data_IF_621047208666
#
_entry.id   IF_621047208666
#
_cell.length_a   1.000
_cell.length_b   1.000
_cell.length_c   1.000
_cell.angle_alpha   90.00
_cell.angle_beta   90.00
_cell.angle_gamma   90.00
#
_symmetry.space_group_name_H-M   'P 1'
#
loop_
_entity.id
_entity.type
_entity.pdbx_description
1 polymer ?
#
# COMPACT_ATOMS: atom_id res chain seq x y z
N UNK A 1 -13.34 -101.73 7.95
CA UNK A 1 -13.10 -100.83 6.49
C UNK A 1 -13.64 -99.75 7.09
N UNK A 2 -12.52 -98.45 6.90
CA UNK A 2 -13.00 -97.07 6.91
C UNK A 2 -14.32 -96.14 7.51
N UNK A 3 -14.00 -95.82 8.04
CA UNK A 3 -15.16 -95.17 9.11
C UNK A 3 -15.32 -93.58 8.57
N UNK A 4 -15.94 -92.49 9.06
CA UNK A 4 -16.94 -91.87 8.73
C UNK A 4 -17.34 -90.40 8.23
N UNK A 5 -18.26 -90.36 8.35
CA UNK A 5 -19.35 -88.81 8.75
C UNK A 5 -20.04 -87.68 7.42
N UNK A 6 -21.11 -87.28 8.27
CA UNK A 6 -21.96 -86.57 9.26
C UNK A 6 -23.02 -85.99 9.08
N UNK A 7 -24.50 -85.96 9.67
CA UNK A 7 -25.05 -85.00 8.68
C UNK A 7 -25.62 -83.80 9.13
N UNK A 8 -26.41 -82.82 8.43
CA UNK A 8 -26.22 -81.48 8.00
C UNK A 8 -27.47 -81.00 8.61
N UNK A 9 -27.67 -79.88 9.46
CA UNK A 9 -28.68 -79.32 10.12
C UNK A 9 -28.62 -77.97 10.15
N UNK A 10 -29.75 -77.28 9.62
CA UNK A 10 -29.38 -75.59 9.13
C UNK A 10 -29.94 -74.93 10.51
N UNK A 11 -28.86 -74.03 10.78
CA UNK A 11 -29.07 -72.99 12.08
C UNK A 11 -28.90 -71.58 11.07
N UNK A 12 -29.65 -70.59 11.59
CA UNK A 12 -29.30 -69.21 11.34
C UNK A 12 -28.65 -68.68 12.32
N UNK A 13 -27.73 -68.03 11.79
CA UNK A 13 -26.28 -67.20 12.56
C UNK A 13 -26.45 -65.66 12.11
N UNK A 14 -26.68 -65.08 13.00
CA UNK A 14 -26.49 -63.32 13.00
C UNK A 14 -25.56 -63.58 13.16
N UNK A 15 -24.46 -62.39 12.24
CA UNK A 15 -23.22 -62.55 12.43
C UNK A 15 -23.50 -61.03 13.19
N UNK A 16 -22.64 -60.56 14.54
CA UNK A 16 -21.84 -59.78 14.98
C UNK A 16 -21.00 -58.82 13.83
N UNK A 17 -20.93 -58.00 13.24
CA UNK A 17 -19.89 -57.63 12.47
C UNK A 17 -19.17 -56.68 13.98
N UNK A 18 -18.25 -56.82 14.45
CA UNK A 18 -17.41 -55.88 15.11
C UNK A 18 -16.34 -55.01 14.48
N UNK A 19 -16.97 -54.12 13.91
CA UNK A 19 -16.31 -52.74 13.69
C UNK A 19 -15.08 -52.49 14.54
N UNK A 20 -13.98 -52.40 14.39
CA UNK A 20 -13.20 -51.99 15.52
C UNK A 20 -13.26 -50.36 14.52
N UNK A 21 -13.54 -49.15 15.25
CA UNK A 21 -14.04 -47.91 15.33
C UNK A 21 -12.59 -47.66 15.52
N UNK A 22 -11.26 -47.61 15.01
CA UNK A 22 -10.28 -46.54 15.01
C UNK A 22 -10.58 -45.57 15.65
N UNK A 23 -10.83 -45.32 16.94
CA UNK A 23 -11.09 -43.86 17.42
C UNK A 23 -9.86 -43.06 17.16
N UNK A 24 -9.22 -41.93 16.08
CA UNK A 24 -8.15 -41.39 16.28
C UNK A 24 -8.58 -40.43 17.40
N UNK A 25 -7.62 -40.59 18.40
CA UNK A 25 -8.09 -39.56 19.08
C UNK A 25 -7.40 -38.16 18.53
N UNK A 26 -8.07 -37.41 19.13
CA UNK A 26 -7.98 -35.59 18.42
C UNK A 26 -6.06 -35.54 18.81
N UNK A 27 -5.55 -35.35 17.89
CA UNK A 27 -3.88 -34.93 17.65
C UNK A 27 -4.27 -33.49 18.52
N UNK A 28 -3.31 -34.06 19.53
CA UNK A 28 -3.67 -32.47 20.91
C UNK A 28 -2.47 -32.13 20.18
N UNK A 29 -3.06 -30.70 19.55
CA UNK A 29 -1.74 -29.86 19.40
C UNK A 29 -0.74 -29.40 20.44
N UNK A 30 0.27 -29.52 20.19
CA UNK A 30 1.47 -29.01 21.20
C UNK A 30 0.78 -27.65 22.17
N UNK A 31 0.84 -27.70 23.05
CA UNK A 31 0.42 -26.70 24.05
C UNK A 31 1.92 -25.91 24.41
N UNK A 32 1.95 -24.42 23.41
CA UNK A 32 3.01 -23.47 22.79
C UNK A 32 2.35 -22.41 23.52
N UNK A 33 1.50 -22.22 24.50
CA UNK A 33 0.55 -21.24 24.65
C UNK A 33 1.55 -20.15 25.78
N UNK A 34 2.89 -20.52 26.28
CA UNK A 34 3.88 -19.83 26.00
C UNK A 34 5.51 -19.09 25.26
N UNK A 35 4.78 -19.97 23.47
CA UNK A 35 6.05 -19.30 23.07
C UNK A 35 5.80 -17.76 22.27
N UNK A 36 7.40 -17.42 21.95
CA UNK A 36 7.36 -15.84 21.99
C UNK A 36 7.77 -16.39 20.52
N UNK A 37 7.92 -15.30 19.47
CA UNK A 37 8.67 -15.14 18.12
C UNK A 37 8.79 -13.69 18.49
N UNK A 38 10.05 -13.46 17.78
CA UNK A 38 10.66 -11.82 17.73
C UNK A 38 11.06 -12.30 15.72
N UNK A 39 10.73 -10.98 15.38
CA UNK A 39 11.28 -11.12 14.15
C UNK A 39 12.01 -9.82 13.62
N UNK A 40 13.21 -9.38 13.62
CA UNK A 40 13.88 -8.42 13.62
C UNK A 40 14.87 -7.94 12.34
N UNK A 41 14.43 -7.04 11.64
CA UNK A 41 14.94 -6.39 10.65
C UNK A 41 16.11 -5.24 10.81
N UNK A 42 16.84 -5.21 10.11
CA UNK A 42 18.08 -4.05 10.00
C UNK A 42 19.09 -4.31 9.29
N UNK A 43 20.00 -3.49 9.01
CA UNK A 43 21.11 -3.35 8.06
C UNK A 43 21.63 -3.22 6.75
N UNK A 44 19.73 -2.86 6.18
CA UNK A 44 19.50 -2.74 4.46
C UNK A 44 19.43 -1.07 4.62
N UNK A 45 19.60 -0.63 3.71
CA UNK A 45 19.19 1.17 3.17
C UNK A 45 17.93 1.26 3.91
N UNK A 46 17.82 1.48 5.05
CA UNK A 46 16.63 2.14 5.55
C UNK A 46 16.76 3.34 6.07
N UNK A 47 15.97 4.14 5.85
CA UNK A 47 15.45 5.63 6.15
C UNK A 47 15.93 5.54 7.18
N UNK A 48 17.05 6.73 7.65
CA UNK A 48 17.15 7.28 8.75
C UNK A 48 16.21 6.74 10.11
N UNK A 49 14.72 7.18 10.33
CA UNK A 49 13.65 6.83 10.86
C UNK A 49 13.06 5.48 11.13
N UNK A 50 13.70 4.81 10.50
CA UNK A 50 12.98 3.31 10.26
C UNK A 50 14.43 2.30 10.19
N UNK A 51 15.57 2.23 10.80
CA UNK A 51 16.38 1.56 11.03
C UNK A 51 16.32 0.31 11.44
N UNK A 52 15.22 0.47 12.76
CA UNK A 52 15.14 -1.35 12.90
C UNK A 52 13.69 -1.45 12.41
N UNK A 53 13.05 -2.54 12.50
CA UNK A 53 11.85 -3.17 12.60
C UNK A 53 11.66 -4.71 13.19
N UNK A 54 10.93 -4.42 14.37
CA UNK A 54 10.70 -5.53 15.34
C UNK A 54 9.13 -5.96 15.01
N UNK A 55 8.72 -6.93 15.04
CA UNK A 55 7.87 -7.77 15.08
C UNK A 55 8.07 -9.10 16.31
N UNK A 56 7.19 -8.80 17.56
CA UNK A 56 7.09 -9.43 18.90
C UNK A 56 5.85 -10.00 18.70
N UNK A 57 5.36 -11.42 18.95
CA UNK A 57 4.32 -11.83 18.94
C UNK A 57 4.42 -12.74 20.18
N UNK A 58 3.60 -13.01 20.17
CA UNK A 58 2.94 -13.93 21.99
C UNK A 58 1.23 -14.09 21.80
N UNK A 59 1.35 -14.96 22.41
CA UNK A 59 -0.33 -15.59 22.20
C UNK A 59 -1.14 -14.55 22.25
N UNK A 60 -1.57 -13.52 22.69
CA UNK A 60 -2.56 -12.65 23.44
C UNK A 60 -2.56 -11.22 22.05
N UNK A 61 -1.17 -11.25 21.30
CA UNK A 61 -1.24 -10.00 20.78
C UNK A 61 0.06 -10.41 19.65
N UNK A 62 0.25 -9.45 18.84
CA UNK A 62 1.16 -9.00 17.99
C UNK A 62 1.40 -7.55 17.66
N UNK A 63 2.71 -7.41 18.20
CA UNK A 63 3.91 -5.94 18.55
C UNK A 63 4.49 -5.58 17.62
N UNK A 64 4.47 -4.58 16.78
CA UNK A 64 4.99 -4.07 15.73
C UNK A 64 6.20 -2.98 16.56
N UNK A 65 7.23 -2.53 16.19
CA UNK A 65 8.14 -1.46 16.78
C UNK A 65 8.60 -0.63 15.74
N UNK A 66 9.16 0.06 15.39
CA UNK A 66 10.15 0.73 14.19
C UNK A 66 10.68 1.94 15.19
N UNK A 67 11.78 1.69 14.58
CA UNK A 67 13.03 2.38 15.66
C UNK A 67 13.96 3.25 14.86
N UNK A 68 14.43 4.57 14.67
CA UNK A 68 15.28 5.26 14.02
C UNK A 68 16.72 4.49 14.62
N UNK A 69 17.26 5.29 13.91
CA UNK A 69 18.89 4.80 14.24
C UNK A 69 19.57 5.26 14.90
N UNK A 70 19.15 6.14 16.04
CA UNK A 70 19.42 6.97 17.31
C UNK A 70 18.60 6.07 18.39
N UNK A 71 17.99 5.15 17.78
CA UNK A 71 17.65 4.04 18.74
C UNK A 71 15.50 4.63 19.29
N UNK A 72 15.56 6.04 18.82
CA UNK A 72 13.98 6.49 19.32
C UNK A 72 13.34 5.64 18.19
N UNK A 73 11.65 5.66 19.33
CA UNK A 73 10.74 4.71 18.44
C UNK A 73 10.16 5.53 17.81
N UNK A 74 9.74 5.74 16.25
CA UNK A 74 8.84 6.32 15.27
C UNK A 74 7.91 5.92 14.85
N UNK A 75 7.68 4.81 14.96
CA UNK A 75 5.74 3.81 14.81
C UNK A 75 6.19 2.68 16.00
N UNK A 76 4.76 2.56 16.36
CA UNK A 76 4.38 1.79 17.26
C UNK A 76 2.78 1.10 16.94
N UNK A 77 2.92 -0.29 16.89
CA UNK A 77 1.62 -0.61 15.84
C UNK A 77 1.02 -2.28 17.08
N UNK A 78 0.38 -2.35 17.85
CA UNK A 78 -0.35 -3.05 18.41
C UNK A 78 -1.43 -4.01 17.80
N UNK A 79 -1.83 -5.12 18.30
CA UNK A 79 -3.19 -5.88 17.47
C UNK A 79 -3.43 -7.57 18.49
N UNK A 80 -4.65 -7.23 18.89
CA UNK A 80 -5.03 -8.76 19.77
C UNK A 80 -5.15 -9.66 18.67
N UNK A 81 -4.32 -11.18 19.02
CA UNK A 81 -4.86 -12.04 18.47
C UNK A 81 -5.47 -13.10 19.03
N UNK A 82 -6.35 -13.86 18.05
CA UNK A 82 -7.29 -14.90 18.83
C UNK A 82 -6.30 -16.42 18.76
N UNK A 83 -6.69 -16.99 19.48
CA UNK A 83 -6.37 -18.50 19.67
C UNK A 83 -5.89 -18.88 18.31
N UNK A 84 -6.81 -19.00 17.84
CA UNK A 84 -6.31 -19.60 16.52
C UNK A 84 -5.16 -18.86 15.39
N UNK A 85 -5.53 -17.53 15.42
CA UNK A 85 -4.60 -16.83 14.84
C UNK A 85 -2.67 -17.35 15.29
N UNK A 86 -2.83 -17.14 16.60
CA UNK A 86 -1.40 -17.58 17.00
C UNK A 86 -0.60 -19.04 17.07
N UNK A 87 -1.82 -19.32 17.25
CA UNK A 87 -1.38 -21.33 16.93
C UNK A 87 -1.12 -21.81 15.22
N UNK A 88 -2.13 -20.73 14.37
CA UNK A 88 -1.52 -21.08 12.97
C UNK A 88 0.00 -20.20 12.94
N UNK A 89 0.39 -19.10 13.25
CA UNK A 89 1.86 -18.87 13.46
C UNK A 89 2.46 -19.54 13.96
N UNK A 90 2.37 -20.14 14.95
CA UNK A 90 3.40 -20.94 15.57
C UNK A 90 3.46 -22.33 14.71
N UNK A 91 1.95 -22.99 14.52
CA UNK A 91 2.53 -24.27 13.57
C UNK A 91 3.34 -24.05 12.12
N UNK A 92 3.26 -23.06 11.37
CA UNK A 92 4.40 -22.82 10.40
C UNK A 92 5.87 -22.75 11.17
N UNK A 93 5.75 -23.05 12.46
CA UNK A 93 7.65 -23.15 13.07
C UNK A 93 7.54 -24.72 12.77
N UNK A 94 6.75 -25.10 13.59
CA UNK A 94 6.73 -26.76 13.66
C UNK A 94 6.49 -27.35 11.83
N UNK A 95 5.80 -27.00 11.20
CA UNK A 95 5.84 -27.70 10.29
C UNK A 95 6.85 -27.40 8.98
N UNK A 96 8.03 -26.57 9.36
CA UNK A 96 8.93 -26.15 8.69
C UNK A 96 10.62 -26.81 9.68
N UNK A 97 9.86 -27.09 10.68
CA UNK A 97 11.15 -27.81 11.44
C UNK A 97 11.95 -26.67 11.70
N UNK A 98 12.08 -25.66 12.47
CA UNK A 98 12.52 -24.34 12.97
C UNK A 98 13.63 -25.10 13.09
N UNK A 99 13.94 -25.40 14.22
CA UNK A 99 14.72 -25.82 15.04
C UNK A 99 16.15 -26.46 14.61
N UNK A 100 16.08 -27.10 13.23
CA UNK A 100 16.59 -27.85 12.52
C UNK A 100 17.36 -26.57 11.88
N UNK A 101 16.98 -25.84 11.53
CA UNK A 101 18.19 -24.89 10.43
C UNK A 101 19.14 -24.29 11.34
N UNK A 102 20.35 -23.84 10.41
CA UNK A 102 21.30 -23.59 10.80
C UNK A 102 21.20 -22.02 11.26
N UNK A 103 22.17 -21.68 12.37
CA UNK A 103 22.28 -20.21 13.29
C UNK A 103 22.05 -19.02 11.72
N UNK A 104 22.58 -19.53 10.77
CA UNK A 104 22.42 -17.67 9.53
C UNK A 104 22.82 -18.85 8.23
N UNK A 105 22.43 -17.38 7.38
CA UNK A 105 21.77 -18.09 5.55
C UNK A 105 22.19 -16.19 5.31
N UNK A 106 23.51 -16.09 4.87
CA UNK A 106 23.95 -14.95 4.39
C UNK A 106 24.57 -14.91 2.51
N UNK A 107 24.32 -16.13 1.87
CA UNK A 107 24.85 -16.22 0.74
C UNK A 107 24.07 -14.91 -0.47
N UNK A 108 22.96 -14.62 -0.40
CA UNK A 108 22.17 -13.58 -1.23
C UNK A 108 23.74 -12.16 -0.98
N UNK A 109 23.54 -11.68 0.12
CA UNK A 109 25.06 -10.58 0.36
C UNK A 109 25.83 -10.68 -1.25
N UNK A 110 26.45 -12.02 -1.65
CA UNK A 110 27.27 -12.11 -2.54
C UNK A 110 26.79 -11.27 -4.00
N UNK A 111 25.41 -11.29 -4.24
CA UNK A 111 24.17 -10.99 -5.41
C UNK A 111 23.57 -9.67 -5.14
N UNK A 112 22.82 -9.50 -4.02
CA UNK A 112 22.27 -7.84 -4.36
C UNK A 112 22.33 -7.60 -2.48
N UNK A 113 23.11 -6.10 -2.80
CA UNK A 113 23.14 -4.96 -1.89
C UNK A 113 22.21 -4.73 -1.06
N UNK A 114 22.27 -4.09 0.15
CA UNK A 114 21.84 -3.08 0.58
C UNK A 114 20.52 -3.44 0.88
N UNK A 115 20.18 -4.73 1.24
CA UNK A 115 18.86 -5.39 1.44
C UNK A 115 18.83 -5.71 3.19
N UNK A 116 19.84 -5.67 3.71
CA UNK A 116 20.15 -5.69 5.47
C UNK A 116 19.60 -7.57 5.70
N UNK A 117 19.83 -7.53 6.86
CA UNK A 117 19.89 -8.92 7.86
C UNK A 117 18.05 -8.98 8.41
N UNK A 118 17.49 -10.00 8.83
CA UNK A 118 17.06 -10.51 9.78
C UNK A 118 16.90 -11.59 10.32
N UNK A 119 16.90 -11.46 11.73
CA UNK A 119 16.65 -12.47 12.60
C UNK A 119 15.33 -12.96 13.23
N UNK A 120 14.94 -14.34 12.83
CA UNK A 120 14.01 -14.85 13.40
C UNK A 120 14.22 -15.23 14.88
N UNK A 121 13.65 -15.22 15.65
CA UNK A 121 14.12 -15.43 16.95
C UNK A 121 12.34 -16.54 17.57
N UNK A 122 12.29 -17.71 17.70
CA UNK A 122 11.31 -18.46 18.23
C UNK A 122 11.78 -19.16 19.57
N UNK A 123 10.78 -18.74 20.57
CA UNK A 123 11.49 -19.02 22.37
C UNK A 123 10.15 -19.75 22.42
N UNK A 124 10.16 -21.22 22.89
CA UNK A 124 9.09 -22.06 24.06
C UNK A 124 9.92 -23.30 24.39
N UNK A 125 9.02 -23.31 25.30
CA UNK A 125 9.49 -24.47 26.41
C UNK A 125 10.47 -24.24 27.19
N UNK A 126 11.39 -22.85 27.44
CA UNK A 126 12.66 -22.48 27.85
C UNK A 126 13.39 -22.59 26.60
N UNK A 127 13.42 -22.90 25.83
CA UNK A 127 14.11 -23.23 24.45
C UNK A 127 14.08 -22.12 23.38
N UNK A 128 15.18 -21.41 22.77
CA UNK A 128 15.25 -20.17 22.01
C UNK A 128 16.29 -20.98 21.16
N UNK A 129 15.98 -20.16 19.60
CA UNK A 129 16.85 -20.34 18.54
C UNK A 129 16.55 -19.25 17.96
N UNK A 130 17.62 -18.83 17.43
CA UNK A 130 17.65 -17.67 16.49
C UNK A 130 17.91 -18.31 15.06
N UNK A 131 17.64 -17.62 14.04
CA UNK A 131 18.25 -17.96 12.44
C UNK A 131 18.51 -16.28 12.07
N UNK A 132 19.43 -16.01 11.89
CA UNK A 132 19.66 -14.70 10.91
C UNK A 132 20.18 -15.46 9.12
N UNK A 133 18.81 -14.46 8.66
CA UNK A 133 18.68 -14.40 7.39
C UNK A 133 19.23 -13.13 6.61
N UNK A 134 19.52 -13.06 5.29
CA UNK A 134 20.07 -12.02 4.59
C UNK A 134 18.22 -11.74 3.70
N UNK A 135 17.90 -10.71 3.40
CA UNK A 135 16.77 -10.09 3.40
C UNK A 135 16.58 -10.36 1.60
N UNK A 136 16.95 -11.59 1.48
CA UNK A 136 16.78 -11.98 0.37
C UNK A 136 16.44 -13.75 -0.15
N UNK A 137 15.15 -13.74 -0.73
CA UNK A 137 14.57 -15.41 -0.22
C UNK A 137 15.00 -16.03 -1.05
N UNK A 138 15.32 -16.01 -2.58
CA UNK A 138 16.02 -17.10 -3.11
C UNK A 138 17.15 -17.86 -2.98
N UNK A 139 18.07 -17.63 -1.79
CA UNK A 139 18.96 -18.45 -1.41
C UNK A 139 18.20 -19.14 -0.01
N UNK A 140 17.25 -18.73 0.59
CA UNK A 140 16.64 -19.14 1.61
C UNK A 140 16.15 -20.69 1.43
N UNK A 141 16.37 -21.81 2.46
CA UNK A 141 15.15 -22.62 2.38
C UNK A 141 14.11 -22.49 2.36
N UNK A 142 13.54 -23.27 1.34
CA UNK A 142 11.99 -22.80 1.06
C UNK A 142 11.11 -22.80 2.62
N UNK A 143 11.13 -23.64 3.70
CA UNK A 143 10.86 -23.72 4.69
C UNK A 143 11.13 -22.48 5.64
N UNK A 144 12.47 -21.75 5.57
CA UNK A 144 12.28 -20.50 6.02
C UNK A 144 11.68 -19.42 5.24
N UNK A 145 11.27 -19.49 3.96
CA UNK A 145 10.53 -18.29 3.05
C UNK A 145 9.18 -18.50 3.76
N UNK A 146 8.92 -19.50 3.73
CA UNK A 146 7.29 -20.01 4.48
C UNK A 146 7.02 -18.94 5.69
N UNK A 147 8.19 -19.39 6.96
CA UNK A 147 8.10 -18.58 8.02
C UNK A 147 7.94 -17.43 7.82
N UNK A 148 8.69 -16.61 7.14
CA UNK A 148 9.23 -14.89 6.60
C UNK A 148 7.87 -14.81 6.06
N UNK A 149 7.03 -15.41 5.06
CA UNK A 149 5.75 -15.24 4.90
C UNK A 149 4.74 -14.73 5.71
N UNK A 150 4.36 -15.97 6.76
CA UNK A 150 3.55 -15.69 7.78
C UNK A 150 4.04 -14.85 8.51
N UNK A 151 5.03 -14.49 8.94
CA UNK A 151 5.97 -13.38 9.95
C UNK A 151 5.47 -11.89 9.23
N UNK A 152 5.13 -11.89 8.06
CA UNK A 152 4.84 -10.65 7.31
C UNK A 152 3.56 -10.65 7.07
N UNK A 153 2.79 -11.47 6.81
CA UNK A 153 1.55 -11.43 7.18
C UNK A 153 1.38 -10.89 8.20
N UNK A 154 1.84 -11.22 9.42
CA UNK A 154 1.58 -11.15 10.50
C UNK A 154 1.76 -9.18 11.04
N UNK A 155 3.09 -8.63 10.34
CA UNK A 155 3.61 -7.48 10.44
C UNK A 155 2.14 -6.59 9.62
N UNK A 156 1.26 -7.22 8.60
CA UNK A 156 0.84 -6.22 7.71
C UNK A 156 -0.78 -6.00 8.29
N UNK A 157 -1.09 -7.63 8.82
CA UNK A 157 -2.31 -7.51 9.89
C UNK A 157 -2.12 -6.37 11.55
N UNK A 158 -0.87 -6.61 11.95
CA UNK A 158 -0.90 -5.46 13.23
C UNK A 158 -0.86 -3.99 12.69
N UNK A 159 -0.26 -3.72 11.74
CA UNK A 159 -0.60 -2.66 10.87
C UNK A 159 -2.02 -2.16 10.62
N UNK A 160 -2.88 -3.28 9.80
CA UNK A 160 -3.96 -3.25 9.21
C UNK A 160 -5.04 -2.18 10.17
N UNK A 161 -5.67 -0.71 9.90
CA UNK A 161 -6.56 -0.39 10.55
C UNK A 161 -7.66 -1.03 10.44
N UNK A 162 -8.77 -1.18 11.82
CA UNK A 162 -9.78 -1.96 11.50
C UNK A 162 -10.98 -0.99 11.19
N UNK A 163 -12.16 -1.26 10.97
CA UNK A 163 -13.24 -0.45 10.26
C UNK A 163 -13.21 0.55 10.98
N UNK A 164 -13.71 0.94 12.31
CA UNK A 164 -13.90 1.94 13.53
C UNK A 164 -12.38 3.13 12.62
N UNK A 165 -11.33 2.23 13.10
CA UNK A 165 -9.97 3.18 12.57
C UNK A 165 -10.24 3.91 11.35
N UNK A 166 -10.68 3.53 10.32
CA UNK A 166 -10.93 3.16 9.46
C UNK A 166 -11.58 4.64 8.96
N UNK A 167 -12.73 4.41 8.96
CA UNK A 167 -14.13 5.14 9.36
C UNK A 167 -13.39 6.59 10.13
N UNK A 168 -13.11 6.70 11.28
CA UNK A 168 -12.13 7.64 12.04
C UNK A 168 -11.79 8.27 11.04
N UNK A 169 -10.39 8.29 10.70
CA UNK A 169 -9.47 8.36 9.26
C UNK A 169 -10.37 9.20 7.82
N UNK A 170 -11.34 8.61 7.31
CA UNK A 170 -12.32 9.13 6.31
C UNK A 170 -13.03 10.14 6.75
N UNK A 171 -13.53 10.24 8.04
CA UNK A 171 -14.65 11.55 8.85
C UNK A 171 -13.71 12.83 8.72
N UNK A 172 -12.33 12.30 9.46
CA UNK A 172 -11.50 13.54 9.94
C UNK A 172 -10.88 14.24 9.06
N UNK A 173 -10.03 13.27 7.73
CA UNK A 173 -10.26 13.70 6.56
C UNK A 173 -10.98 14.89 5.64
N UNK A 174 -12.50 14.24 5.71
CA UNK A 174 -13.41 14.96 4.97
C UNK A 174 -13.87 16.07 5.45
N UNK A 175 -13.90 16.37 7.30
CA UNK A 175 -14.02 17.38 7.73
C UNK A 175 -13.17 18.23 7.43
N UNK A 176 -11.81 17.90 7.49
CA UNK A 176 -10.59 18.69 7.12
C UNK A 176 -10.61 19.20 5.60
N UNK A 177 -11.29 18.92 4.65
CA UNK A 177 -11.24 19.13 3.30
C UNK A 177 -12.28 20.26 3.18
N UNK A 178 -11.36 21.47 1.93
CA UNK A 178 -12.28 22.30 1.48
C UNK A 178 -13.52 22.40 1.40
N UNK A 179 -14.23 21.74 0.47
CA UNK A 179 -15.52 21.37 0.60
C UNK A 179 -16.64 21.52 1.57
N UNK A 180 -16.38 20.69 2.66
CA UNK A 180 -16.66 20.32 3.86
C UNK A 180 -16.21 21.17 5.06
N UNK A 181 -14.97 21.96 4.53
CA UNK A 181 -14.94 22.88 6.10
C UNK A 181 -15.49 24.36 5.35
N UNK A 182 -15.73 24.46 4.15
CA UNK A 182 -16.28 25.67 3.87
C UNK A 182 -17.52 26.10 4.55
N UNK A 183 -18.60 25.13 4.41
CA UNK A 183 -20.21 24.95 4.86
C UNK A 183 -20.86 23.58 4.58
N UNK A 184 -20.30 22.45 4.99
CA UNK A 184 -20.45 21.35 5.03
C UNK A 184 -21.16 21.00 6.57
N UNK A 185 -22.59 20.08 6.73
CA UNK A 185 -22.78 19.78 7.91
C UNK A 185 -23.95 18.41 7.52
N UNK A 186 -23.63 17.48 8.59
CA UNK A 186 -24.23 16.50 8.21
C UNK A 186 -23.79 15.54 8.06
N UNK A 187 -22.62 15.29 8.28
CA UNK A 187 -21.53 13.80 7.51
C UNK A 187 -22.22 12.58 8.28
N UNK A 188 -22.72 11.85 7.63
CA UNK A 188 -23.60 10.60 7.40
C UNK A 188 -23.11 9.28 6.81
N UNK A 189 -22.51 8.43 7.43
CA UNK A 189 -21.47 7.21 6.60
C UNK A 189 -22.57 6.56 5.91
N UNK A 190 -22.73 6.34 4.59
CA UNK A 190 -23.71 5.55 4.01
C UNK A 190 -23.20 4.12 4.08
N UNK A 191 -21.75 3.73 3.40
CA UNK A 191 -21.44 2.58 2.80
C UNK A 191 -20.01 2.50 2.85
N UNK A 192 -19.33 1.07 3.43
CA UNK A 192 -17.93 0.26 3.30
C UNK A 192 -18.00 -0.28 2.50
N UNK A 193 -17.10 -0.52 1.48
CA UNK A 193 -16.53 -2.00 0.66
C UNK A 193 -15.14 -2.06 0.95
N UNK A 194 -14.42 -3.60 1.20
CA UNK A 194 -13.54 -3.35 1.38
C UNK A 194 -12.89 -4.10 -0.12
N UNK A 195 -12.13 -3.91 -0.61
CA UNK A 195 -11.53 -4.32 -1.91
C UNK A 195 -11.04 -5.48 -1.72
N UNK A 196 -10.30 -6.82 -2.67
CA UNK A 196 -9.22 -7.76 -2.45
C UNK A 196 -8.56 -6.96 -3.36
N UNK A 197 -7.42 -5.85 -3.01
CA UNK A 197 -6.48 -5.83 -3.72
C UNK A 197 -5.33 -5.60 -2.53
N UNK A 198 -4.10 -5.38 -3.40
CA UNK A 198 -2.83 -5.66 -2.40
C UNK A 198 -1.45 -4.53 -3.06
N UNK A 199 -1.75 -3.35 -2.26
CA UNK A 199 -2.11 -3.51 -0.69
C UNK A 199 -3.84 -3.41 -0.15
N UNK A 200 -4.59 -3.46 0.68
CA UNK A 200 -5.90 -3.55 0.99
C UNK A 200 -6.33 -1.79 0.73
N UNK A 201 -7.26 -1.93 -0.19
CA UNK A 201 -7.96 -0.68 -0.71
C UNK A 201 -9.46 -0.96 0.41
N UNK A 202 -9.75 0.14 0.72
CA UNK A 202 -11.06 0.93 2.11
C UNK A 202 -11.48 1.73 1.32
N UNK A 203 -13.06 1.84 0.70
CA UNK A 203 -13.88 2.65 0.13
C UNK A 203 -14.91 2.73 0.97
N UNK A 204 -14.77 3.99 1.46
CA UNK A 204 -16.12 4.62 1.86
C UNK A 204 -16.95 5.53 1.44
N UNK A 205 -18.34 5.50 2.07
CA UNK A 205 -19.31 6.10 0.90
C UNK A 205 -19.89 6.86 2.25
N UNK A 206 -19.71 8.38 2.42
CA UNK A 206 -20.33 9.28 2.76
C UNK A 206 -21.40 10.32 2.82
N UNK A 207 -22.48 11.07 3.05
CA UNK A 207 -23.72 12.07 2.52
C UNK A 207 -23.14 13.17 3.22
N UNK A 208 -23.32 14.56 2.55
CA UNK A 208 -23.59 15.68 4.03
C UNK A 208 -24.19 16.70 3.36
N UNK A 209 -23.98 18.00 3.95
CA UNK A 209 -25.24 18.77 3.20
C UNK A 209 -24.21 20.33 2.92
N UNK A 210 -24.22 20.61 2.42
CA UNK A 210 -23.56 22.05 2.04
C UNK A 210 -24.37 23.31 2.50
N UNK A 211 -24.45 24.33 2.70
CA UNK A 211 -25.21 25.53 2.48
C UNK A 211 -25.22 26.22 1.09
N UNK A 212 -24.40 25.80 -0.07
CA UNK A 212 -23.76 26.82 -1.07
C UNK A 212 -24.23 25.59 -1.59
N UNK A 213 -24.28 26.01 -3.79
CA UNK A 213 -24.24 25.09 -4.52
C UNK A 213 -22.40 24.89 -4.42
N UNK A 214 -22.18 23.76 -5.48
CA UNK A 214 -20.83 23.57 -6.25
C UNK A 214 -19.81 22.76 -5.19
N UNK A 215 -17.99 23.08 -5.10
CA UNK A 215 -17.46 22.54 -4.39
C UNK A 215 -16.41 23.43 -3.61
N UNK A 216 -15.32 22.77 -3.07
CA UNK A 216 -14.12 23.37 -2.66
C UNK A 216 -14.34 24.85 -1.75
N UNK A 217 -13.41 25.76 -1.44
CA UNK A 217 -13.41 26.60 -0.82
C UNK A 217 -13.98 27.68 -2.19
N UNK A 218 -15.48 28.28 -1.74
CA UNK A 218 -15.96 29.25 -2.79
C UNK A 218 -16.32 30.92 -1.84
N UNK A 219 -14.75 31.29 -0.98
CA UNK A 219 -14.71 32.64 -0.60
C UNK A 219 -14.29 33.24 -2.11
N UNK A 220 -14.96 34.42 -1.76
CA UNK A 220 -14.94 35.78 -3.25
C UNK A 220 -15.92 35.19 -4.18
N UNK A 221 -16.70 34.47 -4.37
CA UNK A 221 -17.82 33.78 -5.59
C UNK A 221 -18.68 34.22 -5.34
N UNK A 222 -19.73 34.59 -6.31
CA UNK A 222 -21.06 34.75 -5.90
C UNK A 222 -22.04 33.26 -6.05
N UNK A 223 -22.14 32.39 -4.93
CA UNK A 223 -22.10 31.21 -4.11
C UNK A 223 -24.17 31.74 -3.93
N UNK A 224 -24.89 30.83 -4.72
CA UNK A 224 -26.12 30.65 -4.50
C UNK A 224 -25.96 30.35 -3.02
N UNK A 225 -27.49 30.25 -2.62
CA UNK A 225 -27.19 29.55 -1.10
C UNK A 225 -28.41 28.89 -1.55
N UNK A 226 -27.98 27.76 -1.26
CA UNK A 226 -29.27 26.13 -1.52
C UNK A 226 -28.63 25.02 -1.09
N UNK A 227 -29.00 24.56 0.09
CA UNK A 227 -28.61 23.19 0.71
C UNK A 227 -28.71 22.02 -0.33
N UNK A 228 -27.33 21.94 -0.86
CA UNK A 228 -26.78 20.89 -1.49
C UNK A 228 -26.30 19.37 -0.49
N UNK A 229 -26.78 18.36 -1.19
CA UNK A 229 -26.98 16.69 -0.59
C UNK A 229 -25.58 16.25 -1.21
N UNK A 230 -24.70 16.39 -0.84
CA UNK A 230 -23.27 15.69 -1.37
C UNK A 230 -23.14 14.54 -1.06
N UNK A 231 -22.49 13.52 -1.94
CA UNK A 231 -21.93 12.28 -1.13
C UNK A 231 -20.43 12.16 -1.77
N UNK A 232 -19.21 11.64 -0.97
CA UNK A 232 -18.39 11.43 -0.75
C UNK A 232 -17.61 10.25 -0.57
N UNK A 233 -17.27 9.42 -2.25
CA UNK A 233 -16.28 8.79 -1.91
C UNK A 233 -14.84 8.63 -1.25
N UNK A 234 -14.40 8.19 -0.69
CA UNK A 234 -13.01 8.27 -0.04
C UNK A 234 -12.59 7.14 -0.44
N UNK A 235 -11.49 6.74 -0.59
CA UNK A 235 -10.38 5.41 -0.66
C UNK A 235 -8.95 5.74 0.12
N UNK A 236 -9.39 4.92 1.20
CA UNK A 236 -7.94 4.34 2.19
C UNK A 236 -7.44 3.43 0.91
N UNK A 237 -5.88 3.56 1.68
CA UNK A 237 -4.99 2.56 1.37
C UNK A 237 -3.77 2.68 2.54
N UNK A 238 -3.27 1.83 3.24
CA UNK A 238 -2.31 1.89 4.25
C UNK A 238 -2.06 2.67 5.31
N UNK A 239 -3.68 3.22 5.31
CA UNK A 239 -3.71 3.95 6.31
C UNK A 239 -3.65 5.66 5.59
N UNK A 240 -3.38 5.84 5.08
CA UNK A 240 -3.65 6.87 4.26
C UNK A 240 -4.65 7.12 2.87
N UNK A 241 -5.40 8.30 2.77
CA UNK A 241 -6.27 9.12 2.05
C UNK A 241 -5.49 8.79 0.36
N UNK A 242 -5.85 8.24 -0.19
CA UNK A 242 -5.62 7.63 -1.76
C UNK A 242 -6.42 8.58 -2.69
N UNK A 243 -7.76 8.79 -2.49
CA UNK A 243 -8.58 9.56 -3.53
C UNK A 243 -9.77 9.86 -2.18
N UNK A 244 -10.54 11.00 -3.10
CA UNK A 244 -11.96 11.60 -2.70
C UNK A 244 -12.76 12.28 -3.45
N UNK A 245 -13.59 11.75 -3.89
CA UNK A 245 -14.47 11.92 -5.03
C UNK A 245 -15.76 12.58 -4.26
N UNK A 246 -16.63 13.88 -4.98
CA UNK A 246 -17.55 14.27 -4.17
C UNK A 246 -18.10 14.44 -5.32
N UNK A 247 -19.47 13.82 -5.32
CA UNK A 247 -20.86 13.67 -6.55
C UNK A 247 -20.27 12.97 -7.83
N UNK A 248 -19.04 12.03 -7.52
CA UNK A 248 -18.76 11.20 -8.88
C UNK A 248 -18.46 12.05 -9.44
N UNK A 249 -17.97 13.47 -9.28
CA UNK A 249 -17.48 14.39 -10.45
C UNK A 249 -16.33 15.27 -9.95
N UNK A 250 -16.52 15.47 -8.76
CA UNK A 250 -15.37 16.47 -8.16
C UNK A 250 -14.16 15.71 -7.13
N UNK A 251 -13.33 15.80 -7.89
CA UNK A 251 -11.61 15.24 -7.25
C UNK A 251 -11.45 16.13 -5.94
N UNK A 252 -11.76 15.72 -4.65
CA UNK A 252 -11.48 16.68 -3.97
C UNK A 252 -10.34 17.03 -2.80
N UNK A 253 -8.95 15.87 -3.19
CA UNK A 253 -7.83 16.42 -3.27
C UNK A 253 -7.46 17.24 -4.28
N UNK A 254 -7.54 16.77 -5.65
CA UNK A 254 -6.77 17.32 -6.52
C UNK A 254 -7.77 18.61 -6.45
N UNK A 255 -9.14 18.62 -6.25
CA UNK A 255 -9.79 20.31 -6.49
C UNK A 255 -9.93 20.67 -7.77
N UNK A 256 -10.85 19.31 -8.69
CA UNK A 256 -10.77 19.99 -10.07
C UNK A 256 -12.41 18.79 -10.46
N UNK A 257 -12.70 19.18 -11.35
CA UNK A 257 -14.07 18.55 -12.11
C UNK A 257 -13.29 17.36 -12.73
N UNK A 258 -13.86 15.99 -12.87
CA UNK A 258 -13.08 14.95 -12.93
C UNK A 258 -13.33 14.79 -14.74
N UNK A 259 -12.81 14.86 -16.39
CA UNK A 259 -12.47 15.19 -17.15
C UNK A 259 -12.76 16.78 -17.93
N UNK A 260 -12.54 17.83 -16.91
CA UNK A 260 -12.55 18.62 -17.08
C UNK A 260 -11.24 19.41 -17.81
N UNK A 261 -11.29 20.60 -18.59
CA UNK A 261 -10.27 20.99 -18.62
C UNK A 261 -9.34 21.69 -17.85
N UNK A 262 -8.16 22.16 -17.54
CA UNK A 262 -7.51 22.39 -16.92
C UNK A 262 -6.69 23.16 -17.90
N UNK A 263 -6.11 24.79 -16.98
CA UNK A 263 -4.86 25.37 -17.81
C UNK A 263 -3.19 25.11 -16.46
N UNK A 264 -2.85 24.53 -17.33
CA UNK A 264 -0.94 24.59 -16.52
C UNK A 264 -0.19 25.56 -17.32
N UNK A 265 0.98 25.96 -16.12
CA UNK A 265 1.70 26.93 -16.50
C UNK A 265 2.92 25.77 -16.05
N UNK A 266 4.70 26.27 -17.01
CA UNK A 266 5.27 25.48 -16.32
C UNK A 266 6.60 26.90 -17.12
N UNK A 267 7.66 26.89 -16.02
CA UNK A 267 8.79 27.77 -15.60
C UNK A 267 10.43 27.06 -15.65
N UNK A 268 10.82 26.97 -16.92
CA UNK A 268 12.18 26.22 -17.01
C UNK A 268 12.51 27.25 -16.52
N UNK A 269 13.84 26.17 -15.83
CA UNK A 269 15.12 26.51 -15.39
C UNK A 269 16.13 27.00 -16.30
N UNK A 270 16.73 28.27 -16.18
CA UNK A 270 18.00 28.41 -17.14
C UNK A 270 19.05 27.38 -17.50
N UNK A 271 19.57 26.90 -16.58
CA UNK A 271 20.46 25.92 -16.93
C UNK A 271 20.54 23.96 -16.86
N UNK A 272 18.92 23.97 -16.63
CA UNK A 272 18.45 22.50 -16.97
C UNK A 272 17.50 22.48 -18.21
N UNK A 273 17.96 20.81 -18.62
CA UNK A 273 16.73 20.80 -19.52
C UNK A 273 15.75 19.85 -19.51
N UNK A 274 14.63 20.29 -19.87
CA UNK A 274 13.32 19.87 -19.75
C UNK A 274 13.37 18.59 -19.95
N UNK A 275 12.36 17.97 -19.52
CA UNK A 275 12.37 16.47 -19.87
C UNK A 275 11.91 16.24 -21.27
N UNK A 276 11.00 16.80 -21.83
CA UNK A 276 10.69 17.14 -23.16
C UNK A 276 12.09 17.29 -23.80
N UNK A 277 12.91 18.29 -23.43
CA UNK A 277 14.14 18.55 -24.70
C UNK A 277 14.88 17.25 -24.44
N UNK A 278 14.94 17.04 -23.47
CA UNK A 278 15.94 15.81 -23.15
C UNK A 278 15.38 14.43 -23.99
N UNK A 279 14.19 14.19 -24.05
CA UNK A 279 13.46 13.05 -24.83
C UNK A 279 13.80 13.55 -26.31
N UNK A 280 13.13 14.90 -26.84
CA UNK A 280 14.03 15.33 -27.94
C UNK A 280 14.99 14.76 -28.69
N UNK A 281 15.78 15.14 -27.66
CA UNK A 281 17.34 14.95 -28.23
C UNK A 281 17.97 13.35 -28.43
N UNK A 282 17.30 12.96 -27.39
CA UNK A 282 17.97 11.37 -27.04
C UNK A 282 16.74 10.40 -28.43
N UNK A 283 15.68 11.35 -28.97
CA UNK A 283 14.73 10.72 -30.22
C UNK A 283 15.45 9.79 -31.45
N UNK A 284 16.83 10.72 -31.81
CA UNK A 284 17.46 10.15 -33.27
C UNK A 284 16.88 10.56 -34.10
N UNK A 285 15.32 11.21 -34.12
CA UNK A 285 14.50 11.79 -35.04
C UNK A 285 15.19 12.97 -36.26
N UNK A 286 15.09 12.69 -37.62
CA UNK A 286 15.63 13.72 -38.15
C UNK A 286 14.55 14.40 -39.21
N UNK A 287 13.93 15.76 -39.26
CA UNK A 287 13.27 16.32 -39.59
C UNK A 287 13.53 17.08 -40.91
N UNK A 288 12.43 17.58 -41.42
CA UNK A 288 12.47 18.35 -42.71
C UNK A 288 12.67 19.25 -41.89
N UNK A 289 12.16 19.99 -41.39
CA UNK A 289 11.29 21.33 -40.39
C UNK A 289 11.81 20.81 -38.78
N UNK A 290 12.77 21.67 -38.32
CA UNK A 290 12.78 22.18 -36.83
C UNK A 290 11.86 21.63 -36.51
N UNK A 291 11.02 20.85 -35.26
CA UNK A 291 10.28 21.14 -34.30
C UNK A 291 9.76 22.26 -33.54
N UNK A 292 9.16 23.11 -33.10
CA UNK A 292 8.93 23.97 -32.43
C UNK A 292 8.54 23.35 -30.79
N UNK A 293 8.67 24.42 -29.62
CA UNK A 293 9.08 23.46 -28.42
C UNK A 293 7.20 23.29 -28.19
N UNK A 294 6.48 24.15 -28.90
CA UNK A 294 5.28 23.60 -28.58
C UNK A 294 5.01 22.43 -29.19
N UNK A 295 5.38 22.08 -30.11
CA UNK A 295 4.99 20.84 -31.09
C UNK A 295 5.17 19.79 -30.20
N UNK A 296 7.20 19.94 -29.62
CA UNK A 296 7.66 18.73 -29.01
C UNK A 296 7.12 18.32 -27.81
N UNK A 297 6.46 19.43 -26.77
CA UNK A 297 5.82 19.18 -25.80
C UNK A 297 4.13 18.41 -25.85
N UNK A 298 3.13 18.43 -26.79
CA UNK A 298 2.61 17.90 -27.43
C UNK A 298 2.85 16.47 -27.54
N UNK A 299 3.73 16.15 -28.42
CA UNK A 299 4.19 14.88 -28.31
C UNK A 299 4.92 14.31 -27.91
N UNK A 300 5.83 14.59 -26.90
CA UNK A 300 6.29 14.08 -25.88
C UNK A 300 5.13 13.64 -24.96
N UNK A 301 4.30 14.52 -24.29
CA UNK A 301 3.31 13.76 -23.47
C UNK A 301 2.33 12.55 -24.19
N UNK A 302 2.29 12.95 -25.16
CA UNK A 302 1.00 12.42 -26.35
C UNK A 302 1.90 10.79 -26.55
N UNK A 303 3.22 10.81 -26.43
CA UNK A 303 3.79 9.12 -26.76
C UNK A 303 4.68 8.81 -25.34
N UNK A 304 4.87 9.55 -24.57
CA UNK A 304 4.99 9.08 -23.23
C UNK A 304 3.93 8.66 -21.93
N UNK A 305 3.22 9.22 -21.92
CA UNK A 305 2.61 9.50 -20.83
C UNK A 305 0.92 9.20 -21.41
N UNK A 306 0.50 9.35 -23.08
CA UNK A 306 -0.75 8.60 -23.82
C UNK A 306 -1.53 9.99 -22.92
N UNK A 307 -1.38 11.33 -23.16
CA UNK A 307 -1.44 12.50 -22.58
C UNK A 307 -1.90 13.53 -23.75
N UNK A 308 -3.29 13.35 -23.94
CA UNK A 308 -3.20 14.92 -24.97
C UNK A 308 -2.96 16.11 -24.40
N UNK A 309 -2.12 17.04 -24.81
CA UNK A 309 -2.36 18.70 -23.84
C UNK A 309 -2.33 19.49 -25.58
N UNK A 310 -3.43 20.56 -25.10
CA UNK A 310 -3.99 21.20 -26.35
C UNK A 310 -3.09 22.99 -25.56
N UNK A 311 -3.49 23.68 -27.03
CA UNK A 311 -3.39 25.16 -26.52
C UNK A 311 -2.04 25.67 -25.99
N UNK A 312 -0.90 24.22 -26.07
CA UNK A 312 0.09 24.49 -25.74
C UNK A 312 1.10 26.39 -26.68
N UNK A 313 1.42 26.89 -25.89
CA UNK A 313 2.07 28.15 -26.20
C UNK A 313 3.08 28.73 -24.82
N UNK A 314 4.54 29.15 -25.61
CA UNK A 314 5.40 29.66 -24.86
C UNK A 314 5.13 31.61 -25.09
N UNK A 315 5.05 32.08 -23.67
CA UNK A 315 4.83 33.31 -22.89
C UNK A 315 5.96 33.97 -22.53
N UNK A 316 6.91 34.96 -23.70
CA UNK A 316 7.74 35.63 -22.94
C UNK A 316 7.39 36.87 -21.44
N UNK A 317 8.39 36.68 -20.36
CA UNK A 317 7.76 37.01 -18.90
C UNK A 317 8.65 38.79 -18.89
N UNK A 318 8.20 39.78 -18.74
CA UNK A 318 8.38 41.03 -18.58
C UNK A 318 9.71 41.14 -17.51
N UNK A 319 10.40 40.02 -17.15
CA UNK A 319 11.55 40.33 -15.98
C UNK A 319 12.62 40.46 -16.72
N UNK A 320 13.95 40.69 -15.49
CA UNK A 320 14.93 41.12 -15.90
C UNK A 320 15.96 39.80 -15.29
N UNK A 321 16.76 39.13 -16.77
CA UNK A 321 17.89 38.10 -16.22
C UNK A 321 18.14 38.67 -14.75
N UNK A 322 18.29 37.46 -13.79
CA UNK A 322 19.22 37.15 -12.88
C UNK A 322 20.53 35.92 -13.37
N UNK A 323 21.32 36.47 -12.77
CA UNK A 323 22.71 35.61 -13.49
C UNK A 323 23.57 34.49 -13.17
N UNK A 324 22.44 33.72 -12.12
CA UNK A 324 23.19 32.30 -11.58
C UNK A 324 22.25 31.39 -11.77
N UNK A 325 22.95 30.15 -12.83
CA UNK A 325 22.28 28.78 -13.23
C UNK A 325 21.34 28.21 -12.74
N UNK A 326 21.54 27.73 -11.45
CA UNK A 326 20.67 27.00 -10.39
C UNK A 326 19.30 27.47 -9.39
N UNK A 327 19.22 28.42 -9.77
CA UNK A 327 18.55 29.10 -9.34
C UNK A 327 17.35 29.71 -10.22
N UNK A 328 18.10 30.54 -11.23
CA UNK A 328 17.06 31.47 -11.53
C UNK A 328 16.10 30.69 -13.06
N UNK A 329 15.26 30.59 -12.77
CA UNK A 329 14.10 30.42 -14.19
C UNK A 329 14.37 31.45 -15.48
N UNK A 330 13.55 30.60 -16.48
CA UNK A 330 13.27 31.54 -17.55
C UNK A 330 12.79 32.49 -17.79
N UNK A 331 12.81 33.76 -19.04
CA UNK A 331 12.32 34.57 -19.01
C UNK A 331 11.32 34.21 -19.89
N UNK A 332 10.72 33.19 -20.13
CA UNK A 332 9.70 32.61 -20.75
C UNK A 332 8.77 31.78 -19.59
N UNK A 333 7.76 31.35 -20.11
CA UNK A 333 6.94 30.08 -19.38
C UNK A 333 5.89 29.63 -20.53
N UNK A 334 5.63 28.15 -20.37
CA UNK A 334 4.75 27.18 -21.29
C UNK A 334 3.74 27.24 -20.56
N UNK A 335 2.81 27.78 -21.01
CA UNK A 335 1.09 27.73 -20.91
C UNK A 335 0.60 26.43 -21.97
N UNK A 336 -0.53 25.70 -21.24
CA UNK A 336 -1.12 24.76 -21.81
C UNK A 336 -2.62 24.07 -21.38
N UNK A 337 -3.62 23.67 -21.68
CA UNK A 337 -4.57 23.24 -21.85
C UNK A 337 -4.56 21.47 -22.00
N UNK A 338 -4.82 20.82 -20.62
CA UNK A 338 -4.68 19.33 -20.62
C UNK A 338 -6.22 18.87 -19.80
N UNK A 339 -6.66 17.65 -20.12
CA UNK A 339 -7.63 17.46 -19.19
C UNK A 339 -7.23 17.02 -17.81
N UNK A 340 -8.17 17.25 -16.79
CA UNK A 340 -7.79 16.48 -15.51
C UNK A 340 -7.61 15.35 -15.22
N UNK A 341 -7.76 14.11 -15.79
CA UNK A 341 -7.60 12.62 -15.65
C UNK A 341 -6.26 12.67 -16.49
N UNK A 342 -5.14 13.64 -16.46
CA UNK A 342 -3.69 13.03 -18.05
C UNK A 342 -3.04 14.18 -16.95
N UNK A 343 -3.53 15.04 -16.23
CA UNK A 343 -2.39 15.87 -15.37
C UNK A 343 -1.16 15.44 -14.44
N UNK A 344 -1.56 14.69 -13.92
CA UNK A 344 -0.42 13.75 -12.94
C UNK A 344 1.14 13.93 -13.19
N UNK A 345 0.99 13.36 -14.83
CA UNK A 345 2.61 13.56 -15.20
C UNK A 345 3.18 14.49 -15.09
N UNK A 346 2.08 15.71 -15.43
CA UNK A 346 2.80 17.20 -15.73
C UNK A 346 2.84 17.50 -14.19
N UNK A 347 2.30 17.15 -13.63
CA UNK A 347 2.76 17.93 -12.08
C UNK A 347 3.87 17.31 -11.63
N UNK A 348 4.32 15.93 -11.48
CA UNK A 348 5.26 15.47 -11.43
C UNK A 348 6.54 15.75 -12.28
N UNK A 349 6.38 16.57 -13.34
CA UNK A 349 7.25 17.18 -13.76
C UNK A 349 7.56 18.80 -13.51
N UNK A 350 7.04 19.27 -12.69
CA UNK A 350 7.15 20.42 -12.00
C UNK A 350 6.14 21.72 -12.95
N UNK A 351 4.97 21.40 -13.16
CA UNK A 351 3.96 22.08 -13.87
C UNK A 351 3.07 22.48 -12.81
N UNK A 352 2.71 23.85 -12.75
CA UNK A 352 1.62 24.40 -11.88
C UNK A 352 0.58 24.65 -12.33
N UNK A 353 -0.64 24.50 -11.65
CA UNK A 353 -2.09 25.44 -12.27
C UNK A 353 -1.89 27.07 -12.02
N UNK A 354 -2.84 26.81 -13.23
CA UNK A 354 -2.73 28.46 -13.39
C UNK A 354 -4.54 28.88 -12.91
N UNK A 355 -4.80 29.73 -11.94
CA UNK A 355 -6.25 29.78 -11.26
C UNK A 355 -7.13 30.54 -12.96
#
# INVERSE_FOLDING_TARGET
MKIPELPGLFALLILAAATAACVQSPVQEPDNSDAVIQYKFYGGFVMQTHAVQELVVTKDKATLTITAADNTITEKSEKALTKEQFSAIVKVFSDNNFNSYGDRYDEGQNYVTDVGFTDITYTAKGKTKTVTTYNFNTYLPAGLVRIREKLQETIEFTRALDESQIKALAEDWIRGAPTYRYDGSGLEFVNYVQRESYPVQHVLTYRFTSSHAGYGNRTGNVAAQVLTVHTVQITIVDGSVLSAVIDGSWDEMGRFIAGSELSLSYRPMMCEKTAWQVWEENSGRVYIRMPTDEEIIRHYYASVYETEVREVKKIQLDQVTCQACDVCPETYRFDLIVNASGMQPLLGEGWTRTD
#
